data_IF_887087527225
#
_entry.id   IF_887087527225
#
_cell.length_a   1.000
_cell.length_b   1.000
_cell.length_c   1.000
_cell.angle_alpha   90.00
_cell.angle_beta   90.00
_cell.angle_gamma   90.00
#
_symmetry.space_group_name_H-M   'P 1'
#
loop_
_entity.id
_entity.type
_entity.pdbx_description
1 polymer ?
#
# COMPACT_ATOMS: atom_id res chain seq x y z
N UNK A 1 2.12 -15.47 16.47
CA UNK A 1 2.00 -14.19 17.01
C UNK A 1 3.08 -13.19 16.34
N UNK A 2 3.14 -13.02 15.13
CA UNK A 2 3.86 -12.54 14.57
C UNK A 2 4.54 -11.44 14.46
N UNK A 3 5.85 -11.05 15.05
CA UNK A 3 6.96 -10.06 14.48
C UNK A 3 6.27 -8.81 15.22
N UNK A 4 7.01 -8.44 16.29
CA UNK A 4 7.30 -7.06 16.90
C UNK A 4 8.68 -6.88 16.63
N UNK A 5 8.71 -5.25 16.01
CA UNK A 5 9.48 -4.70 15.33
C UNK A 5 9.83 -5.47 13.93
N UNK A 6 9.50 -4.43 13.15
CA UNK A 6 9.78 -4.52 11.72
C UNK A 6 11.03 -4.35 11.40
N UNK A 7 12.00 -5.52 10.72
CA UNK A 7 13.47 -4.87 10.49
C UNK A 7 13.52 -3.43 9.82
N UNK A 8 14.67 -3.11 9.79
CA UNK A 8 15.23 -1.75 9.56
C UNK A 8 15.42 -1.84 7.61
N UNK A 9 15.17 -2.96 7.48
CA UNK A 9 15.04 -3.02 5.94
C UNK A 9 13.65 -3.30 5.53
N UNK A 10 13.05 -4.06 6.07
CA UNK A 10 11.39 -4.21 6.24
C UNK A 10 10.74 -2.82 6.29
N UNK A 11 11.23 -1.83 6.73
CA UNK A 11 10.43 -0.74 7.15
C UNK A 11 10.67 0.35 6.02
N UNK A 12 12.47 0.38 5.23
CA UNK A 12 12.32 0.77 4.13
C UNK A 12 12.13 0.40 2.86
N UNK A 13 11.59 -1.00 2.77
CA UNK A 13 11.10 -1.30 1.98
C UNK A 13 9.47 -0.91 1.52
N UNK A 14 9.11 -0.85 2.51
CA UNK A 14 7.50 -0.16 2.90
C UNK A 14 7.56 1.10 2.41
N UNK A 15 8.57 2.11 3.17
CA UNK A 15 8.75 3.32 2.61
C UNK A 15 8.65 3.56 1.46
N UNK A 16 8.93 2.86 0.59
CA UNK A 16 9.47 2.98 -0.99
C UNK A 16 7.68 2.25 -1.46
N UNK A 17 8.05 1.43 -1.41
CA UNK A 17 6.13 0.91 -1.46
C UNK A 17 5.05 2.05 -1.45
N UNK A 18 5.12 2.38 -0.49
CA UNK A 18 4.09 3.81 0.24
C UNK A 18 3.88 4.82 -0.50
N UNK A 19 5.25 5.30 -0.85
CA UNK A 19 5.80 6.36 -1.77
C UNK A 19 5.35 6.05 -3.04
N UNK A 20 5.57 5.26 -3.76
CA UNK A 20 5.35 4.60 -5.14
C UNK A 20 3.71 4.43 -5.50
N UNK A 21 3.43 3.71 -4.59
CA UNK A 21 2.01 3.22 -4.24
C UNK A 21 0.92 4.85 -4.52
N UNK A 22 1.37 5.12 -3.59
CA UNK A 22 0.84 7.05 -3.76
C UNK A 22 0.92 7.67 -4.35
N UNK A 23 1.95 8.01 -5.33
CA UNK A 23 2.37 8.51 -6.41
C UNK A 23 1.59 8.13 -7.54
N UNK A 24 1.26 6.60 -7.65
CA UNK A 24 0.61 6.26 -8.74
C UNK A 24 -1.18 6.33 -8.61
N UNK A 25 -1.59 6.08 -7.30
CA UNK A 25 -2.87 6.78 -7.24
C UNK A 25 -3.17 8.49 -7.65
N UNK A 26 -2.41 9.28 -6.93
CA UNK A 26 -2.61 10.43 -7.40
C UNK A 26 -2.57 10.92 -8.77
N UNK A 27 -1.58 10.26 -9.25
CA UNK A 27 -1.50 9.85 -10.99
C UNK A 27 -2.94 9.28 -11.68
N UNK A 28 -3.55 8.24 -11.16
CA UNK A 28 -4.95 7.98 -10.92
C UNK A 28 -6.16 9.06 -11.31
N UNK A 29 -5.63 9.80 -10.37
CA UNK A 29 -6.97 10.78 -10.03
C UNK A 29 -7.74 10.47 -9.00
N UNK A 30 -7.02 9.64 -7.81
CA UNK A 30 -7.67 9.20 -6.87
C UNK A 30 -7.66 10.34 -5.73
N UNK A 31 -8.69 10.66 -5.08
CA UNK A 31 -8.59 11.46 -3.53
C UNK A 31 -8.70 11.02 -2.61
N UNK A 32 -8.83 10.17 -2.36
CA UNK A 32 -9.14 9.65 -1.07
C UNK A 32 -8.49 8.38 -0.94
N UNK A 33 -7.55 7.82 -0.01
CA UNK A 33 -6.72 6.55 0.27
C UNK A 33 -6.85 6.11 1.79
N UNK A 34 -7.56 5.07 2.22
CA UNK A 34 -7.51 4.49 3.06
C UNK A 34 -7.03 3.15 3.39
N UNK A 35 -6.10 3.44 4.56
CA UNK A 35 -5.21 3.04 4.97
C UNK A 35 -5.52 1.41 6.59
N UNK A 36 -5.28 0.68 6.11
CA UNK A 36 -5.72 -0.25 7.73
C UNK A 36 -4.56 -0.21 8.46
N UNK A 37 -4.40 0.35 9.79
CA UNK A 37 -4.09 0.39 10.96
C UNK A 37 -3.16 -0.68 11.37
N UNK A 38 -1.74 -0.37 11.82
CA UNK A 38 -0.45 -1.55 11.76
C UNK A 38 -0.13 -1.36 13.30
N UNK A 39 -0.65 -0.45 14.24
CA UNK A 39 0.05 0.05 15.32
C UNK A 39 0.47 1.45 15.20
N UNK A 40 0.32 1.98 16.50
CA UNK A 40 0.35 3.59 16.48
C UNK A 40 1.23 4.36 15.96
N UNK A 41 3.18 3.54 17.10
CA UNK A 41 3.55 3.65 16.32
C UNK A 41 4.20 3.56 14.70
N UNK A 42 3.96 2.74 14.58
CA UNK A 42 4.03 2.49 12.99
C UNK A 42 3.20 3.25 11.84
N UNK A 43 1.85 3.47 12.32
CA UNK A 43 0.96 4.51 11.86
C UNK A 43 1.36 6.03 11.51
N UNK A 44 2.29 6.33 12.50
CA UNK A 44 2.73 7.81 12.94
C UNK A 44 4.10 7.57 11.50
N UNK A 45 4.70 6.71 11.72
CA UNK A 45 5.91 6.47 10.65
C UNK A 45 5.31 6.96 9.23
N UNK A 46 4.17 6.31 8.67
CA UNK A 46 3.63 5.87 7.56
C UNK A 46 3.01 7.09 7.35
N UNK A 47 1.84 8.32 8.40
CA UNK A 47 2.05 9.46 8.38
C UNK A 47 2.80 10.77 8.24
N UNK A 48 4.18 10.44 8.72
CA UNK A 48 5.32 11.30 8.71
C UNK A 48 5.76 11.10 7.01
N UNK A 49 5.50 9.94 6.62
CA UNK A 49 5.81 9.82 4.93
C UNK A 49 5.23 10.42 4.38
N UNK A 50 3.86 10.50 4.52
CA UNK A 50 2.76 10.99 3.72
C UNK A 50 3.06 12.72 3.23
N UNK A 51 2.76 12.76 4.55
CA UNK A 51 3.71 14.52 4.97
C UNK A 51 4.70 15.06 3.86
N UNK A 52 5.53 13.99 3.97
CA UNK A 52 6.74 14.24 3.33
C UNK A 52 6.92 14.03 1.81
N UNK A 53 6.32 13.08 1.26
CA UNK A 53 5.77 13.11 0.13
C UNK A 53 4.90 14.45 -0.65
N UNK A 54 4.04 14.74 0.15
CA UNK A 54 3.12 16.12 0.41
C UNK A 54 4.45 17.28 -0.77
N UNK A 55 5.08 17.47 0.77
CA UNK A 55 5.92 18.50 0.79
C UNK A 55 6.86 18.35 -0.40
N UNK A 56 7.69 17.23 -0.54
CA UNK A 56 8.31 16.79 -1.86
C UNK A 56 7.19 16.90 -3.39
N UNK A 57 6.50 17.22 -3.06
CA UNK A 57 5.25 17.44 -4.34
C UNK A 57 5.13 16.15 -5.24
N UNK A 58 5.06 15.02 -4.77
CA UNK A 58 5.31 13.09 -5.37
C UNK A 58 3.85 13.04 -5.20
N UNK A 59 3.09 13.29 -4.01
CA UNK A 59 1.91 13.58 -4.21
C UNK A 59 1.12 15.03 -4.55
N UNK A 60 -0.18 15.19 -4.88
CA UNK A 60 -0.90 16.40 -4.49
C UNK A 60 -1.40 16.67 -3.07
N UNK A 61 -1.61 17.98 -3.42
CA UNK A 61 -2.71 17.99 -1.79
C UNK A 61 -3.76 17.57 -1.73
N UNK A 62 -4.52 17.21 -2.64
CA UNK A 62 -5.74 17.00 -2.83
C UNK A 62 -6.25 15.42 -2.21
N UNK A 63 -4.87 14.95 -2.20
CA UNK A 63 -4.93 13.31 -2.38
C UNK A 63 -4.94 13.48 -0.45
N UNK A 64 -6.12 12.60 0.20
CA UNK A 64 -6.38 12.30 1.15
C UNK A 64 -6.40 10.86 1.96
N UNK A 65 -5.29 11.02 2.81
CA UNK A 65 -4.74 9.75 3.14
C UNK A 65 -5.30 10.29 4.74
N UNK A 66 -6.34 8.78 4.75
CA UNK A 66 -6.51 8.47 6.25
C UNK A 66 -6.27 6.77 7.06
N UNK A 67 -6.40 6.44 7.99
CA UNK A 67 -6.50 5.15 8.27
C UNK A 67 -7.46 4.94 9.14
N UNK A 68 -8.49 3.46 8.45
CA UNK A 68 -9.39 2.74 9.51
C UNK A 68 -9.62 1.52 9.71
N UNK A 69 -10.08 1.64 10.36
CA UNK A 69 -10.34 -0.08 10.90
C UNK A 69 -11.27 -1.43 9.82
N UNK A 70 -11.11 -2.10 9.60
CA UNK A 70 -11.80 -2.90 8.45
C UNK A 70 -13.08 -2.96 8.29
N UNK A 71 -13.87 -2.69 9.86
CA UNK A 71 -15.35 -2.64 9.83
C UNK A 71 -16.26 -1.05 9.88
N UNK A 72 -15.07 -0.37 9.88
CA UNK A 72 -15.86 1.09 10.38
C UNK A 72 -16.53 1.70 8.94
N UNK A 73 -15.36 1.55 7.86
CA UNK A 73 -16.21 1.80 6.37
C UNK A 73 -15.93 0.85 5.79
N UNK A 74 -17.15 0.84 5.04
CA UNK A 74 -17.37 -0.41 3.60
C UNK A 74 -16.51 -0.70 2.53
N UNK A 75 -15.85 -0.26 2.89
CA UNK A 75 -14.45 -0.42 1.63
C UNK A 75 -14.34 -1.73 2.41
N UNK A 76 -13.75 -3.00 1.21
CA UNK A 76 -13.15 -3.87 1.15
C UNK A 76 -11.73 -4.03 1.01
N UNK A 77 -11.81 -3.34 2.63
CA UNK A 77 -9.63 -3.52 2.96
C UNK A 77 -9.20 -4.89 2.68
N UNK A 78 -10.00 -5.61 3.13
CA UNK A 78 -9.49 -7.38 2.32
C UNK A 78 -9.14 -7.42 0.88
N UNK A 79 -9.81 -6.62 0.21
CA UNK A 79 -9.31 -6.86 -1.27
C UNK A 79 -7.92 -6.90 -1.82
N UNK A 80 -7.12 -5.66 -0.63
CA UNK A 80 -5.80 -6.13 -1.33
C UNK A 80 -5.03 -7.05 -0.57
N UNK A 81 -5.37 -7.56 0.24
CA UNK A 81 -4.58 -8.97 0.75
C UNK A 81 -5.04 -9.82 -0.54
N UNK A 82 -6.00 -10.34 -0.84
CA UNK A 82 -6.24 -10.63 -1.92
C UNK A 82 -5.41 -10.76 -3.18
N UNK A 83 -5.56 -9.82 -3.49
CA UNK A 83 -4.81 -9.16 -4.43
C UNK A 83 -3.69 -9.51 -4.63
N UNK A 84 -2.81 -9.14 -3.47
CA UNK A 84 -1.03 -9.37 -3.24
C UNK A 84 -1.08 -11.09 -2.92
N UNK A 85 -1.73 -11.85 -2.77
CA UNK A 85 -2.11 -13.32 -2.56
C UNK A 85 -1.94 -13.99 -3.66
N UNK A 86 -2.74 -13.79 -4.82
CA UNK A 86 -2.64 -14.09 -5.94
C UNK A 86 -1.41 -13.51 -6.89
N UNK A 87 -0.73 -12.34 -6.97
CA UNK A 87 0.28 -11.90 -7.22
C UNK A 87 1.38 -12.93 -6.53
N UNK A 88 1.23 -13.62 -5.02
CA UNK A 88 2.34 -14.25 -4.77
C UNK A 88 2.32 -15.70 -5.08
N UNK A 89 1.01 -16.16 -5.37
CA UNK A 89 0.88 -17.41 -6.09
C UNK A 89 1.10 -17.56 -7.26
N UNK A 90 1.22 -16.64 -8.10
CA UNK A 90 1.63 -16.36 -9.40
C UNK A 90 3.38 -16.47 -9.63
N UNK A 91 4.19 -15.50 -8.64
CA UNK A 91 5.39 -15.95 -8.52
C UNK A 91 5.88 -17.06 -8.33
N UNK A 92 5.07 -17.52 -7.71
CA UNK A 92 5.25 -19.46 -7.17
C UNK A 92 4.60 -20.43 -8.24
N UNK A 93 4.36 -19.91 -9.42
CA UNK A 93 4.15 -20.66 -10.62
C UNK A 93 2.89 -21.02 -10.37
N UNK A 94 1.56 -20.40 -10.07
CA UNK A 94 0.63 -20.97 -9.82
C UNK A 94 -0.71 -19.34 -10.09
N UNK A 95 -0.61 -19.25 -11.80
CA UNK A 95 -1.19 -17.62 -12.22
C UNK A 95 -2.99 -18.08 -12.02
N UNK A 96 -3.70 -19.17 -11.63
CA UNK A 96 -5.17 -19.30 -11.95
C UNK A 96 -5.86 -18.19 -10.98
N UNK A 97 -5.25 -17.84 -10.09
CA UNK A 97 -5.70 -16.67 -9.16
C UNK A 97 -5.59 -15.26 -10.22
N UNK A 98 -4.44 -15.13 -10.12
CA UNK A 98 -4.18 -13.94 -11.16
C UNK A 98 -4.65 -13.62 -12.30
N UNK A 99 -5.12 -14.66 -13.47
CA UNK A 99 -5.97 -14.48 -14.20
C UNK A 99 -6.92 -13.97 -14.80
N UNK A 100 -7.84 -13.90 -13.26
CA UNK A 100 -8.68 -13.54 -13.12
C UNK A 100 -8.87 -11.71 -12.99
N UNK A 101 -7.74 -11.43 -12.18
CA UNK A 101 -7.65 -10.09 -11.82
C UNK A 101 -6.74 -9.14 -12.94
N UNK A 102 -6.38 -10.02 -13.87
CA UNK A 102 -5.08 -9.50 -15.06
C UNK A 102 -5.36 -8.50 -15.64
N UNK A 103 -6.30 -8.23 -16.08
CA UNK A 103 -7.19 -6.93 -17.34
C UNK A 103 -7.37 -5.75 -16.85
N UNK A 104 -7.23 -5.68 -14.63
CA UNK A 104 -7.56 -4.88 -13.96
C UNK A 104 -6.26 -4.39 -12.85
N UNK A 105 -5.41 -5.41 -13.10
CA UNK A 105 -4.26 -5.27 -12.44
C UNK A 105 -2.69 -4.19 -12.95
N UNK A 106 -2.37 -3.54 -12.14
CA UNK A 106 -1.08 -3.20 -12.47
C UNK A 106 -0.06 -3.19 -11.64
N UNK A 107 0.98 -3.65 -12.45
CA UNK A 107 1.84 -4.46 -11.27
C UNK A 107 3.14 -3.00 -11.54
N UNK A 108 3.50 -2.39 -10.28
CA UNK A 108 4.78 -1.65 -9.96
C UNK A 108 5.83 -2.45 -9.34
N UNK A 109 7.55 -2.54 -9.89
CA UNK A 109 8.57 -3.04 -9.27
C UNK A 109 9.03 -2.00 -8.92
N UNK A 110 9.75 -2.30 -8.09
CA UNK A 110 10.90 -1.26 -7.03
C UNK A 110 11.81 -2.01 -6.08
N UNK A 111 12.86 -1.39 -6.79
CA UNK A 111 14.03 -1.79 -6.03
C UNK A 111 14.27 -1.05 -4.59
N UNK A 112 14.50 -2.20 -4.03
CA UNK A 112 14.83 -2.21 -2.41
C UNK A 112 16.37 -1.85 -2.19
N UNK A 113 17.54 -1.89 -3.25
CA UNK A 113 18.68 -1.49 -3.19
C UNK A 113 18.81 -0.44 -1.89
#
# INVERSE_FOLDING_TARGET
>A
MIGCGADRRQERARRKCLEALLAALDGLGVSHVVMEPRGSRLDERDFTLVDACRRKRIISADLRVDFARPLDEGGCLWVVDAACGAVLADLRGNSSFLDTLRARLTVIEIDID
#
